data_IF_534792658095
#
_entry.id   IF_534792658095
#
_cell.length_a   1.000
_cell.length_b   1.000
_cell.length_c   1.000
_cell.angle_alpha   90.00
_cell.angle_beta   90.00
_cell.angle_gamma   90.00
#
_symmetry.space_group_name_H-M   'P 1'
#
loop_
_entity.id
_entity.type
_entity.pdbx_description
1 polymer ?
#
# COMPACT_ATOMS: atom_id res chain seq x y z
N UNK A 1 -44.67 -26.64 -40.13
CA UNK A 1 -43.09 -25.43 -39.93
C UNK A 1 -43.60 -24.67 -38.96
N UNK A 2 -44.78 -24.09 -39.01
CA UNK A 2 -45.02 -23.15 -37.75
C UNK A 2 -44.71 -22.85 -36.32
N UNK A 3 -45.09 -24.13 -35.84
CA UNK A 3 -45.24 -24.34 -34.36
C UNK A 3 -43.70 -24.41 -33.59
N UNK A 4 -42.84 -24.37 -34.21
CA UNK A 4 -41.16 -24.77 -33.92
C UNK A 4 -40.85 -23.67 -33.83
N UNK A 5 -41.44 -22.81 -34.10
CA UNK A 5 -40.82 -21.21 -34.37
C UNK A 5 -40.52 -20.35 -33.18
N UNK A 6 -42.24 -20.73 -32.46
CA UNK A 6 -42.58 -19.55 -31.80
C UNK A 6 -42.21 -19.99 -30.05
N UNK A 7 -42.15 -21.50 -30.04
CA UNK A 7 -41.37 -22.33 -28.53
C UNK A 7 -39.83 -21.96 -28.73
N UNK A 8 -38.85 -21.44 -29.99
CA UNK A 8 -37.65 -21.22 -30.10
C UNK A 8 -37.63 -19.36 -29.21
N UNK A 9 -38.38 -18.75 -29.59
CA UNK A 9 -38.68 -17.36 -29.33
C UNK A 9 -38.38 -17.52 -27.26
N UNK A 10 -39.43 -17.70 -26.81
CA UNK A 10 -39.85 -17.85 -25.66
C UNK A 10 -39.12 -18.27 -24.80
N UNK A 11 -38.06 -19.16 -25.22
CA UNK A 11 -36.81 -19.85 -24.62
C UNK A 11 -35.58 -18.91 -24.34
N UNK A 12 -35.60 -17.82 -25.44
CA UNK A 12 -34.51 -16.91 -25.34
C UNK A 12 -34.37 -16.03 -24.66
N UNK A 13 -36.29 -14.95 -24.58
CA UNK A 13 -36.19 -14.03 -23.88
C UNK A 13 -36.08 -14.64 -22.76
N UNK A 14 -36.62 -15.84 -21.75
CA UNK A 14 -36.37 -16.00 -20.05
C UNK A 14 -34.76 -16.62 -20.36
N UNK A 15 -34.19 -16.55 -21.24
CA UNK A 15 -32.52 -16.74 -20.99
C UNK A 15 -31.97 -15.77 -20.90
N UNK A 16 -32.47 -14.46 -21.68
CA UNK A 16 -31.74 -13.12 -21.04
C UNK A 16 -32.41 -12.64 -19.99
N UNK A 17 -33.20 -13.12 -19.46
CA UNK A 17 -33.63 -12.06 -18.27
C UNK A 17 -33.01 -12.83 -17.31
N UNK A 18 -32.52 -14.65 -17.01
CA UNK A 18 -31.88 -15.12 -16.38
C UNK A 18 -30.28 -14.61 -16.64
N UNK A 19 -29.56 -14.40 -17.34
CA UNK A 19 -28.57 -13.89 -17.90
C UNK A 19 -28.43 -12.11 -17.71
N UNK A 20 -29.20 -11.88 -17.57
CA UNK A 20 -29.19 -10.42 -17.36
C UNK A 20 -29.08 -9.69 -15.48
N UNK A 21 -30.04 -11.15 -14.83
CA UNK A 21 -29.67 -11.15 -13.33
C UNK A 21 -28.59 -11.85 -13.31
N UNK A 22 -28.62 -12.51 -13.52
CA UNK A 22 -27.01 -13.36 -13.20
C UNK A 22 -25.83 -12.66 -13.30
N UNK A 23 -25.49 -11.45 -14.73
CA UNK A 23 -25.14 -10.29 -14.69
C UNK A 23 -24.94 -9.23 -13.58
N UNK A 24 -26.02 -8.75 -13.17
CA UNK A 24 -26.27 -8.03 -12.34
C UNK A 24 -25.54 -8.19 -11.04
N UNK A 25 -26.38 -9.38 -10.66
CA UNK A 25 -25.96 -10.27 -9.17
C UNK A 25 -24.21 -10.75 -9.17
N UNK A 26 -23.62 -10.87 -10.45
CA UNK A 26 -22.11 -10.94 -10.11
C UNK A 26 -21.67 -9.52 -10.02
N UNK A 27 -22.64 -8.40 -10.93
CA UNK A 27 -21.31 -7.61 -10.77
C UNK A 27 -21.84 -6.54 -9.32
N UNK A 28 -22.89 -7.39 -8.21
CA UNK A 28 -23.30 -6.84 -7.35
C UNK A 28 -22.11 -7.65 -6.23
N UNK A 29 -21.86 -8.62 -6.20
CA UNK A 29 -21.61 -9.78 -5.45
C UNK A 29 -19.81 -9.02 -5.61
N UNK A 30 -19.26 -8.68 -6.51
CA UNK A 30 -17.35 -8.36 -6.68
C UNK A 30 -17.44 -7.01 -6.52
N UNK A 31 -18.40 -6.34 -6.75
CA UNK A 31 -17.95 -4.83 -5.69
C UNK A 31 -18.31 -5.04 -4.33
N UNK A 32 -18.95 -5.68 -4.01
CA UNK A 32 -18.87 -5.69 -2.30
C UNK A 32 -17.49 -6.33 -1.53
N UNK A 33 -17.27 -7.41 -2.06
CA UNK A 33 -15.77 -8.29 -1.94
C UNK A 33 -14.95 -7.32 -1.95
N UNK A 34 -14.84 -6.22 -2.98
CA UNK A 34 -13.63 -5.11 -3.36
C UNK A 34 -13.77 -3.86 -2.26
N UNK A 35 -14.81 -3.79 -2.25
CA UNK A 35 -14.77 -2.84 -1.14
C UNK A 35 -14.70 -2.90 0.40
N UNK A 36 -15.19 -4.22 0.61
CA UNK A 36 -14.80 -4.63 2.06
C UNK A 36 -13.00 -5.12 2.06
N UNK A 37 -12.05 -4.89 1.28
CA UNK A 37 -11.05 -5.38 1.27
C UNK A 37 -10.06 -4.18 1.44
N UNK A 38 -10.74 -2.70 0.34
CA UNK A 38 -10.57 -1.78 0.07
C UNK A 38 -10.64 -1.02 1.86
N UNK A 39 -11.56 -1.53 2.34
CA UNK A 39 -11.92 -0.33 3.59
C UNK A 39 -10.81 -1.37 4.40
N UNK A 40 -10.31 -2.72 4.59
CA UNK A 40 -9.93 -2.79 5.52
C UNK A 40 -8.05 -2.50 5.57
N UNK A 41 -7.98 -2.73 4.05
CA UNK A 41 -6.60 -2.05 3.87
C UNK A 41 -6.31 -0.21 4.54
N UNK A 42 -7.30 0.09 4.16
CA UNK A 42 -7.79 2.14 4.96
C UNK A 42 -7.37 1.73 6.09
N UNK A 43 -8.32 0.80 7.09
CA UNK A 43 -8.38 1.06 8.32
C UNK A 43 -6.83 0.44 9.15
N UNK A 44 -6.30 -0.42 8.31
CA UNK A 44 -4.71 -0.38 8.88
C UNK A 44 -4.13 0.30 8.76
N UNK A 45 -3.86 1.17 7.61
CA UNK A 45 -3.49 2.11 7.71
C UNK A 45 -3.59 3.83 8.39
N UNK A 46 -4.72 3.61 8.93
CA UNK A 46 -4.65 4.58 9.75
C UNK A 46 -4.21 4.84 11.26
N UNK A 47 -3.77 3.84 11.82
CA UNK A 47 -2.90 3.37 12.87
C UNK A 47 -1.55 3.87 12.61
N UNK A 48 -1.31 3.42 11.60
CA UNK A 48 0.34 3.37 11.20
C UNK A 48 1.33 4.31 11.43
N UNK A 49 0.68 5.68 11.21
CA UNK A 49 1.58 7.33 10.97
C UNK A 49 1.05 7.91 12.76
N UNK A 50 0.64 6.60 13.39
CA UNK A 50 -0.09 7.51 15.37
C UNK A 50 1.51 8.08 15.41
N UNK A 51 2.43 6.93 15.30
CA UNK A 51 4.03 7.22 16.10
C UNK A 51 4.60 8.72 15.54
N UNK A 52 4.51 9.00 14.31
CA UNK A 52 4.95 10.21 13.69
C UNK A 52 4.72 11.50 14.07
N UNK A 53 3.40 11.47 14.88
CA UNK A 53 2.60 12.48 16.18
C UNK A 53 3.16 12.91 17.40
N UNK A 54 4.21 12.39 17.32
CA UNK A 54 4.92 12.31 18.71
C UNK A 54 5.03 14.08 19.04
N UNK A 55 4.57 14.91 19.52
CA UNK A 55 4.84 15.92 20.36
C UNK A 55 5.39 15.76 21.29
N UNK A 56 6.72 16.75 21.50
CA UNK A 56 7.47 16.68 22.26
C UNK A 56 7.12 16.40 23.82
N UNK A 57 7.12 15.66 24.34
CA UNK A 57 6.66 15.55 25.46
C UNK A 57 6.80 16.51 26.99
N UNK A 58 7.90 17.38 26.50
CA UNK A 58 8.56 18.38 27.22
C UNK A 58 7.32 19.40 27.60
N UNK A 59 6.62 19.74 26.62
CA UNK A 59 5.86 20.76 26.15
C UNK A 59 4.14 20.50 25.38
N UNK A 60 3.33 20.34 26.61
CA UNK A 60 2.36 20.68 25.96
C UNK A 60 1.94 21.39 24.56
N UNK A 61 1.08 21.10 23.50
CA UNK A 61 1.08 21.86 22.38
C UNK A 61 0.45 22.92 22.89
N UNK A 62 0.26 24.14 21.94
CA UNK A 62 -0.63 25.39 22.47
C UNK A 62 -1.90 24.59 22.21
N UNK A 63 -3.23 25.20 22.97
CA UNK A 63 -4.54 24.79 22.87
C UNK A 63 -5.04 25.44 21.34
N UNK A 64 -5.97 24.74 20.66
CA UNK A 64 -6.13 25.48 19.64
C UNK A 64 -7.40 26.22 19.31
N UNK A 65 -7.74 27.09 19.41
CA UNK A 65 -8.92 27.92 18.79
C UNK A 65 -10.53 27.33 19.30
N UNK A 66 -10.28 26.23 19.02
CA UNK A 66 -11.98 25.59 19.09
C UNK A 66 -11.84 25.12 20.91
N UNK A 67 -10.47 24.38 21.04
CA UNK A 67 -10.63 23.98 22.59
C UNK A 67 -10.71 25.38 23.50
N UNK A 68 -10.22 26.14 23.02
CA UNK A 68 -10.84 27.83 24.08
C UNK A 68 -12.02 27.79 24.30
N UNK A 69 -12.70 27.46 22.98
CA UNK A 69 -14.20 27.91 22.74
C UNK A 69 -15.00 27.06 23.95
N UNK A 70 -14.55 25.65 23.52
CA UNK A 70 -15.13 24.39 24.11
C UNK A 70 -15.05 24.68 25.80
N UNK A 71 -13.70 24.99 26.38
CA UNK A 71 -13.69 25.51 27.60
C UNK A 71 -14.49 26.29 28.34
N UNK A 72 -14.26 27.69 27.23
CA UNK A 72 -15.33 29.24 27.83
C UNK A 72 -16.72 28.85 27.98
N UNK A 73 -17.60 27.49 26.90
CA UNK A 73 -18.65 27.40 27.03
C UNK A 73 -19.10 26.26 28.08
N UNK A 74 -17.91 25.70 28.69
CA UNK A 74 -17.99 24.81 30.02
C UNK A 74 -18.36 25.39 31.07
N UNK A 75 -17.55 26.93 31.27
CA UNK A 75 -17.17 27.60 32.41
C UNK A 75 -18.37 28.42 32.12
N UNK A 76 -19.20 28.63 30.97
CA UNK A 76 -20.19 29.25 31.17
C UNK A 76 -21.91 28.16 31.33
N UNK A 77 -21.43 27.16 31.71
CA UNK A 77 -22.22 25.99 32.17
C UNK A 77 -23.50 25.78 30.70
N UNK A 78 -22.58 26.18 29.60
CA UNK A 78 -23.61 25.59 28.20
C UNK A 78 -22.71 24.15 27.23
N UNK A 79 -23.50 23.68 28.06
CA UNK A 79 -22.97 21.69 28.15
C UNK A 79 -23.53 21.58 26.48
N UNK A 80 -24.38 22.24 26.00
CA UNK A 80 -25.12 21.65 24.63
C UNK A 80 -24.07 22.24 23.59
N UNK A 81 -23.58 23.50 23.66
CA UNK A 81 -22.81 24.12 22.57
C UNK A 81 -21.25 23.46 22.78
N UNK A 82 -21.03 22.92 23.98
CA UNK A 82 -19.58 22.55 24.09
C UNK A 82 -19.84 21.11 23.58
N UNK A 83 -20.97 20.06 23.81
CA UNK A 83 -21.03 18.88 22.86
C UNK A 83 -20.95 18.88 21.25
N UNK A 84 -21.92 19.87 20.98
CA UNK A 84 -21.96 20.04 19.33
C UNK A 84 -20.74 20.56 18.82
N UNK A 85 -19.55 21.43 19.51
CA UNK A 85 -18.51 21.49 19.16
C UNK A 85 -16.99 20.61 19.41
N UNK A 86 -17.64 19.74 19.85
CA UNK A 86 -16.71 18.46 20.52
C UNK A 86 -16.53 17.96 19.48
N UNK A 87 -17.66 17.03 19.24
CA UNK A 87 -18.45 16.13 18.59
C UNK A 87 -18.12 16.39 16.73
N UNK A 88 -18.47 17.97 16.71
CA UNK A 88 -17.77 18.42 15.50
C UNK A 88 -16.28 18.34 14.98
N UNK A 89 -15.32 18.46 16.30
CA UNK A 89 -13.91 18.31 16.30
C UNK A 89 -13.61 17.12 16.15
N UNK A 90 -14.16 15.96 16.59
CA UNK A 90 -13.75 14.62 16.69
C UNK A 90 -14.10 14.07 15.17
N UNK A 91 -15.35 14.51 14.46
CA UNK A 91 -15.71 14.17 13.12
C UNK A 91 -14.37 14.98 12.29
N UNK A 92 -14.32 16.24 12.12
CA UNK A 92 -12.89 16.78 11.56
C UNK A 92 -11.55 15.59 11.89
N UNK A 93 -11.13 15.53 12.92
CA UNK A 93 -10.29 14.35 13.27
C UNK A 93 -9.99 13.21 12.71
N UNK A 94 -11.18 12.38 12.69
CA UNK A 94 -11.70 11.55 12.24
C UNK A 94 -11.56 11.55 10.47
N UNK A 95 -11.96 12.62 10.08
CA UNK A 95 -11.71 12.80 8.51
C UNK A 95 -10.10 12.77 8.15
N UNK A 96 -9.36 13.47 8.88
CA UNK A 96 -7.96 14.04 8.87
C UNK A 96 -7.03 12.74 8.55
N UNK A 97 -7.18 11.36 9.71
CA UNK A 97 -6.84 10.36 9.81
C UNK A 97 -7.11 10.09 8.83
N UNK A 98 -8.40 9.56 8.26
CA UNK A 98 -8.92 9.01 7.13
C UNK A 98 -8.22 9.46 5.96
N UNK A 99 -8.16 10.71 5.37
CA UNK A 99 -7.74 11.56 4.80
C UNK A 99 -6.01 10.87 4.31
N UNK A 100 -5.06 10.91 5.54
CA UNK A 100 -3.86 10.46 5.58
C UNK A 100 -3.64 9.06 5.21
N UNK A 101 -4.96 8.03 5.82
CA UNK A 101 -4.31 6.64 5.11
C UNK A 101 -4.91 6.33 4.13
N UNK A 102 -5.57 7.38 3.06
CA UNK A 102 -5.36 7.14 1.44
C UNK A 102 -4.36 7.52 0.99
N UNK A 103 -3.30 9.21 1.65
CA UNK A 103 -2.68 9.39 0.80
C UNK A 103 -1.12 8.40 0.96
N UNK A 104 -0.71 7.47 2.69
CA UNK A 104 -0.01 6.56 2.54
C UNK A 104 -0.45 5.40 1.38
N UNK A 105 -1.69 5.27 1.08
CA UNK A 105 -1.99 4.00 0.02
C UNK A 105 -1.65 4.35 -0.79
N UNK A 106 -2.10 5.54 -1.66
CA UNK A 106 -1.46 6.17 -2.87
C UNK A 106 0.39 6.08 -2.82
N UNK A 107 0.81 6.57 -1.76
CA UNK A 107 2.56 6.47 -1.62
C UNK A 107 3.19 5.00 -1.85
N UNK A 108 2.97 4.08 -1.16
CA UNK A 108 3.02 2.72 -0.81
C UNK A 108 2.53 2.40 -2.38
N UNK A 109 1.28 2.54 -3.42
CA UNK A 109 1.23 1.89 -4.87
C UNK A 109 2.50 2.68 -5.60
N UNK A 110 2.50 3.96 -5.18
CA UNK A 110 3.59 5.08 -6.21
C UNK A 110 5.32 3.85 -6.06
N UNK A 111 5.35 3.67 -4.55
CA UNK A 111 6.93 3.45 -4.36
C UNK A 111 7.07 1.62 -5.01
N UNK A 112 5.92 1.06 -5.10
CA UNK A 112 6.09 -0.33 -5.57
C UNK A 112 6.13 0.21 -7.35
N UNK A 113 5.82 1.07 -8.06
CA UNK A 113 5.58 1.15 -9.33
C UNK A 113 6.72 1.65 -9.93
N UNK A 114 7.73 2.49 -8.94
CA UNK A 114 8.55 2.92 -8.64
C UNK A 114 9.86 1.89 -8.74
N UNK A 115 9.78 0.76 -7.69
CA UNK A 115 10.76 -0.24 -7.91
C UNK A 115 10.86 -1.05 -8.86
N UNK A 116 9.16 -1.55 -9.07
CA UNK A 116 9.26 -2.54 -10.83
C UNK A 116 10.02 -1.61 -11.92
N UNK A 117 9.75 -0.31 -11.80
CA UNK A 117 10.66 0.38 -12.64
C UNK A 117 12.06 0.21 -12.61
N UNK A 118 12.76 0.75 -11.58
CA UNK A 118 13.87 0.70 -11.34
C UNK A 118 14.68 -1.08 -12.06
N UNK A 119 13.93 -1.88 -10.87
CA UNK A 119 14.34 -3.44 -11.33
C UNK A 119 14.30 -3.61 -12.95
N UNK A 120 13.19 -2.98 -14.23
CA UNK A 120 13.38 -3.26 -14.90
C UNK A 120 14.19 -2.34 -15.92
N UNK A 121 14.57 -1.25 -15.62
CA UNK A 121 16.27 -0.10 -16.05
C UNK A 121 17.36 -1.22 -15.60
N UNK A 122 17.47 -1.98 -14.35
CA UNK A 122 18.96 -2.80 -14.07
C UNK A 122 18.92 -4.26 -14.65
N UNK A 123 17.51 -4.68 -14.97
CA UNK A 123 17.53 -5.67 -16.07
C UNK A 123 17.75 -5.14 -17.24
N UNK A 124 17.51 -4.03 -17.94
CA UNK A 124 18.02 -3.85 -19.12
C UNK A 124 18.78 -3.94 -19.57
N UNK A 125 19.42 -2.64 -18.24
CA UNK A 125 21.18 -2.18 -18.34
C UNK A 125 22.22 -3.75 -18.16
N UNK A 126 21.87 -4.69 -17.51
CA UNK A 126 22.62 -5.64 -17.48
C UNK A 126 22.93 -6.74 -18.33
N UNK A 127 21.54 -6.74 -19.13
CA UNK A 127 20.97 -7.31 -20.89
C UNK A 127 21.91 -6.81 -21.82
N UNK A 128 21.95 -5.51 -21.33
CA UNK A 128 23.58 -4.78 -22.37
C UNK A 128 24.53 -5.01 -22.10
N UNK A 129 24.96 -5.25 -20.88
CA UNK A 129 26.64 -5.66 -20.47
C UNK A 129 26.87 -6.68 -20.99
N UNK A 130 27.25 -6.85 -22.67
CA UNK A 130 27.97 -8.04 -23.15
C UNK A 130 29.25 -8.13 -22.42
N UNK A 131 29.28 -9.92 -22.14
CA UNK A 131 30.55 -9.93 -21.43
C UNK A 131 32.00 -9.11 -22.50
N UNK A 132 32.78 -8.52 -21.78
CA UNK A 132 34.02 -8.27 -23.34
C UNK A 132 34.29 -10.08 -23.26
N UNK A 133 34.44 -9.78 -24.92
CA UNK A 133 35.57 -11.27 -25.35
C UNK A 133 36.86 -10.80 -24.99
N UNK A 134 37.27 -10.05 -24.76
CA UNK A 134 38.60 -9.57 -24.11
C UNK A 134 39.62 -10.75 -22.87
N UNK A 135 40.40 -11.80 -23.34
CA UNK A 135 40.44 -12.41 -22.83
C UNK A 135 41.72 -12.05 -21.67
N UNK A 136 41.66 -10.86 -21.43
CA UNK A 136 42.45 -10.23 -20.03
C UNK A 136 41.46 -10.76 -18.37
N UNK A 137 39.86 -10.92 -18.79
CA UNK A 137 39.15 -10.79 -17.25
C UNK A 137 39.75 -12.25 -17.01
N UNK A 138 39.86 -13.43 -17.98
CA UNK A 138 40.46 -14.68 -17.60
C UNK A 138 41.91 -14.36 -16.34
N UNK A 139 42.65 -13.57 -16.86
CA UNK A 139 43.67 -13.61 -16.11
C UNK A 139 43.89 -13.23 -14.81
N UNK A 140 42.87 -11.89 -14.57
CA UNK A 140 42.53 -11.28 -13.06
C UNK A 140 41.82 -12.61 -12.21
N UNK A 141 41.15 -13.30 -12.92
CA UNK A 141 40.08 -14.45 -12.33
C UNK A 141 41.18 -15.20 -11.43
N UNK A 142 42.43 -15.50 -12.48
CA UNK A 142 43.39 -16.74 -12.12
C UNK A 142 44.24 -16.41 -11.06
N UNK A 143 44.88 -15.31 -11.27
CA UNK A 143 45.41 -14.41 -9.64
C UNK A 143 44.74 -14.38 -8.83
N UNK A 144 43.26 -14.16 -8.76
CA UNK A 144 42.72 -14.11 -7.32
C UNK A 144 41.94 -15.33 -6.72
N UNK A 145 42.26 -16.30 -7.60
CA UNK A 145 42.06 -17.89 -6.93
C UNK A 145 43.17 -18.27 -6.91
N UNK A 146 44.54 -17.74 -7.08
CA UNK A 146 45.66 -18.59 -6.62
C UNK A 146 46.25 -17.22 -5.04
N UNK A 147 45.80 -15.89 -4.88
CA UNK A 147 45.56 -15.37 -3.98
C UNK A 147 44.69 -15.79 -2.71
N UNK A 148 43.86 -16.26 -3.01
CA UNK A 148 43.03 -17.05 -2.19
C UNK A 148 43.70 -18.53 -1.90
N UNK A 149 44.21 -19.11 -2.52
CA UNK A 149 44.72 -20.62 -1.90
C UNK A 149 45.86 -20.32 -1.90
N UNK A 150 46.59 -19.06 -1.73
CA UNK A 150 48.23 -19.12 -0.61
C UNK A 150 47.76 -18.61 0.40
N UNK A 151 46.84 -17.59 0.53
CA UNK A 151 46.14 -17.09 1.56
C UNK A 151 45.29 -18.51 2.59
N UNK A 152 44.80 -19.23 1.93
CA UNK A 152 44.57 -20.21 2.66
C UNK A 152 45.52 -21.34 3.04
N UNK A 153 46.67 -21.50 2.76
CA UNK A 153 47.72 -22.11 3.02
C UNK A 153 48.80 -21.75 3.65
N UNK A 154 48.85 -20.34 3.99
CA UNK A 154 49.29 -19.37 4.83
C UNK A 154 49.09 -19.21 5.96
N UNK A 155 47.57 -19.33 6.06
CA UNK A 155 46.62 -19.48 7.34
C UNK A 155 47.30 -20.83 8.35
N UNK A 156 47.46 -22.02 7.18
CA UNK A 156 47.26 -23.43 7.69
C UNK A 156 48.54 -23.79 8.41
N UNK A 157 49.86 -23.15 8.01
CA UNK A 157 51.52 -22.59 8.48
C UNK A 157 51.33 -22.08 9.29
N UNK A 158 50.50 -21.28 9.70
CA UNK A 158 50.95 -19.94 10.68
C UNK A 158 49.83 -21.04 12.12
N UNK A 159 49.18 -21.79 12.10
CA UNK A 159 48.57 -22.56 13.18
C UNK A 159 49.49 -23.55 13.84
N UNK A 160 50.87 -23.98 13.02
CA UNK A 160 51.62 -25.19 13.41
C UNK A 160 52.85 -24.35 13.82
N UNK A 161 53.18 -22.87 14.57
CA UNK A 161 54.20 -22.61 15.16
C UNK A 161 53.67 -22.30 16.44
#
# INVERSE_FOLDING_TARGET
>A
TRQAAVVFFYTYEVLNDFLLFFFIFCNSSSSRSDISTEKSEIISLISVNNHLQTTDHSRPPPETSTEKRIAQAIKEGDFSSAEAMSDRLATLEAGEKVAAAFDAKRFLQQKEKKKQTKQRKRRNLIGDLKPSSDGRLKETCELVKLYAAWNHTSRNLLIFF
#
